data_IF_391925452724
#
_entry.id   IF_391925452724
#
_cell.length_a   1.000
_cell.length_b   1.000
_cell.length_c   1.000
_cell.angle_alpha   90.00
_cell.angle_beta   90.00
_cell.angle_gamma   90.00
#
_symmetry.space_group_name_H-M   'P 1'
#
loop_
_entity.id
_entity.type
_entity.pdbx_description
1 polymer ?
#
# COMPACT_ATOMS: atom_id res chain seq x y z
N UNK A 1 1.28 -11.40 -0.98
CA UNK A 1 1.22 -10.53 -1.64
C UNK A 1 1.66 -9.16 -0.69
N UNK A 2 1.65 -7.83 -1.24
CA UNK A 2 1.72 -6.46 -0.55
C UNK A 2 1.12 -5.77 -0.65
N UNK A 3 0.45 -5.53 0.66
CA UNK A 3 -1.10 -4.62 0.29
C UNK A 3 -0.74 -2.73 0.26
N UNK A 4 -0.62 -2.25 -0.46
CA UNK A 4 -0.43 -0.46 -0.59
C UNK A 4 -1.65 0.03 0.99
N UNK A 5 -1.41 1.40 0.19
CA UNK A 5 -2.12 2.25 1.42
C UNK A 5 -3.59 2.21 0.33
N UNK A 6 -3.62 2.67 -0.86
CA UNK A 6 -4.52 2.56 -2.02
C UNK A 6 -5.57 1.54 -1.67
N UNK A 7 -5.22 0.31 -1.14
CA UNK A 7 -5.91 -0.71 -1.22
C UNK A 7 -6.92 -0.57 0.10
N UNK A 8 -6.05 -0.21 1.06
CA UNK A 8 -6.12 -0.20 2.52
C UNK A 8 -7.97 0.57 2.23
N UNK A 9 -7.46 1.68 1.89
CA UNK A 9 -8.30 3.08 2.41
C UNK A 9 -9.43 2.57 1.11
N UNK A 10 -9.28 2.01 -0.02
CA UNK A 10 -10.15 1.38 -0.63
C UNK A 10 -11.50 0.48 0.13
N UNK A 11 -10.59 -0.47 0.84
CA UNK A 11 -11.25 -1.27 1.71
C UNK A 11 -12.02 -0.45 2.95
N UNK A 12 -11.47 0.21 3.63
CA UNK A 12 -11.91 0.57 4.67
C UNK A 12 -13.09 2.21 4.75
N UNK A 13 -12.62 2.50 3.49
CA UNK A 13 -13.67 3.69 3.01
C UNK A 13 -14.91 3.31 1.96
N UNK A 14 -14.89 1.46 1.85
CA UNK A 14 -15.96 1.48 0.89
C UNK A 14 -15.93 1.90 -0.63
N UNK A 15 -14.78 2.67 -1.43
CA UNK A 15 -14.64 2.86 -2.53
C UNK A 15 -14.79 1.96 -3.54
N UNK A 16 -15.33 2.03 -4.75
CA UNK A 16 -15.82 1.29 -5.61
C UNK A 16 -14.67 -0.46 -6.17
N UNK A 17 -13.77 0.02 -5.77
CA UNK A 17 -12.61 -0.77 -5.30
C UNK A 17 -13.02 -1.99 -4.16
N UNK A 18 -13.21 -1.54 -3.22
CA UNK A 18 -13.42 -2.20 -1.87
C UNK A 18 -13.70 -4.07 -2.11
N UNK A 19 -14.61 -4.34 -2.65
CA UNK A 19 -15.38 -5.70 -2.55
C UNK A 19 -14.05 -6.42 -3.64
N UNK A 20 -13.21 -6.19 -4.44
CA UNK A 20 -12.28 -6.92 -5.47
C UNK A 20 -10.87 -6.59 -4.40
N UNK A 21 -11.15 -5.82 -3.87
CA UNK A 21 -9.49 -5.57 -2.71
C UNK A 21 -9.71 -6.65 -1.51
N UNK A 22 -10.98 -6.33 -1.29
CA UNK A 22 -11.28 -7.43 -0.14
C UNK A 22 -11.04 -9.48 0.05
N UNK A 23 -11.61 -9.31 -1.34
CA UNK A 23 -11.39 -10.68 -1.50
C UNK A 23 -9.79 -11.19 -1.96
N UNK A 24 -9.32 -9.98 -2.91
CA UNK A 24 -7.67 -10.69 -3.09
C UNK A 24 -7.18 -10.80 -1.58
N UNK A 25 -7.34 -9.63 -1.04
CA UNK A 25 -6.56 -10.11 0.40
C UNK A 25 -7.29 -11.23 1.54
N UNK A 26 -8.57 -11.14 1.28
CA UNK A 26 -8.49 -12.68 1.80
C UNK A 26 -8.62 -13.97 1.12
N UNK A 27 -8.19 -14.29 -0.24
CA UNK A 27 -7.51 -15.73 -0.76
C UNK A 27 -6.31 -15.35 -0.83
N UNK A 28 -5.44 -14.42 -0.18
CA UNK A 28 -3.76 -14.51 -0.10
C UNK A 28 -3.85 -15.17 0.71
N UNK A 29 -2.33 -16.36 0.48
CA UNK A 29 -1.84 -17.28 1.44
C UNK A 29 -1.17 -16.77 2.31
N UNK A 30 -0.31 -15.49 2.15
CA UNK A 30 0.37 -14.62 2.76
C UNK A 30 0.31 -12.90 1.83
N UNK A 31 -0.03 -12.41 3.33
CA UNK A 31 -0.26 -11.00 3.13
C UNK A 31 0.57 -10.11 4.40
N UNK A 32 1.28 -9.02 3.49
CA UNK A 32 1.82 -7.90 4.63
C UNK A 32 1.56 -6.84 3.62
N UNK A 33 2.08 -5.69 4.61
CA UNK A 33 2.37 -3.93 4.47
C UNK A 33 2.91 -3.51 4.52
N UNK A 34 3.62 -2.58 4.71
CA UNK A 34 4.74 -1.84 5.28
C UNK A 34 4.01 -0.52 6.40
N UNK A 35 5.00 -0.15 6.98
CA UNK A 35 5.01 1.39 7.98
C UNK A 35 4.64 2.36 6.92
N UNK A 36 5.10 2.52 6.12
CA UNK A 36 4.62 3.59 5.17
C UNK A 36 3.54 3.29 4.96
N UNK A 37 2.82 2.38 4.35
CA UNK A 37 1.69 2.05 3.88
C UNK A 37 0.65 2.09 4.94
N UNK A 38 0.99 2.47 6.27
CA UNK A 38 -0.05 2.07 7.33
C UNK A 38 -0.13 3.79 7.94
N UNK A 39 1.13 4.32 7.52
CA UNK A 39 0.90 5.28 7.76
C UNK A 39 -0.18 6.67 6.62
N UNK A 40 0.32 6.13 5.88
CA UNK A 40 -0.44 6.65 4.69
C UNK A 40 -2.08 6.82 4.46
N UNK A 41 -2.48 5.13 4.56
CA UNK A 41 -3.96 4.76 5.33
C UNK A 41 -4.36 5.74 5.90
N UNK A 42 -3.87 5.61 7.65
CA UNK A 42 -4.59 6.36 8.46
C UNK A 42 -4.61 7.67 8.25
N UNK A 43 -3.69 8.78 7.63
CA UNK A 43 -3.72 9.82 7.31
C UNK A 43 -4.65 10.26 6.18
N UNK A 44 -4.71 9.50 5.15
CA UNK A 44 -5.64 9.44 4.05
C UNK A 44 -7.05 9.55 4.69
N UNK A 45 -7.32 8.37 5.52
CA UNK A 45 -8.83 7.96 6.27
C UNK A 45 -9.26 9.21 7.31
N UNK A 46 -8.15 9.80 7.59
CA UNK A 46 -8.44 10.78 8.75
C UNK A 46 -8.73 12.05 7.77
N UNK A 47 -8.58 12.22 6.61
CA UNK A 47 -9.56 13.36 5.88
C UNK A 47 -10.58 13.79 6.16
N UNK A 48 -11.13 15.27 6.34
CA UNK A 48 -12.66 15.67 5.91
C UNK A 48 -13.33 15.30 4.86
N UNK A 49 -12.59 14.89 3.70
CA UNK A 49 -12.62 14.24 2.06
C UNK A 49 -13.40 12.87 2.30
N UNK A 50 -12.72 11.82 3.58
CA UNK A 50 -13.07 10.07 4.09
C UNK A 50 -13.95 10.25 5.12
N UNK A 51 -13.29 10.13 6.11
CA UNK A 51 -14.58 9.81 7.69
C UNK A 51 -14.22 11.48 8.16
N UNK A 52 -13.57 12.43 8.42
CA UNK A 52 -13.37 13.44 9.13
C UNK A 52 -13.42 13.03 10.48
N UNK A 53 -12.63 12.27 10.89
CA UNK A 53 -11.93 11.75 12.22
C UNK A 53 -10.72 12.11 12.51
N UNK A 54 -10.04 11.91 13.77
CA UNK A 54 -8.94 12.21 14.18
C UNK A 54 -7.80 11.15 13.71
N UNK A 55 -6.51 11.36 13.64
CA UNK A 55 -5.33 10.64 12.69
C UNK A 55 -5.51 9.38 13.77
N UNK A 56 -5.66 9.81 14.73
CA UNK A 56 -5.17 8.47 16.24
C UNK A 56 -6.77 7.55 16.10
N UNK A 57 -7.64 7.93 15.85
CA UNK A 57 -9.27 7.10 15.60
C UNK A 57 -8.78 6.11 14.13
N UNK A 58 -8.54 7.05 13.11
CA UNK A 58 -8.14 6.72 11.64
C UNK A 58 -7.22 4.87 11.95
N UNK A 59 -6.13 5.56 12.73
CA UNK A 59 -4.62 4.96 12.75
C UNK A 59 -5.34 3.49 13.53
N UNK A 60 -6.44 3.32 14.80
CA UNK A 60 -7.07 2.07 15.25
C UNK A 60 -7.52 1.32 14.01
N UNK A 61 -8.77 2.24 13.54
CA UNK A 61 -9.33 1.29 12.23
C UNK A 61 -8.17 0.66 11.49
N UNK A 62 -7.34 1.53 10.68
CA UNK A 62 -6.47 0.61 10.03
C UNK A 62 -5.71 -0.33 10.86
N UNK A 63 -5.18 -0.47 11.98
CA UNK A 63 -4.53 -1.65 12.66
C UNK A 63 -5.58 -2.55 13.04
N UNK A 64 -6.59 -2.71 13.31
CA UNK A 64 -7.63 -3.39 13.06
C UNK A 64 -7.79 -4.23 12.47
N UNK A 65 -7.92 -3.37 11.42
CA UNK A 65 -8.21 -4.13 10.12
C UNK A 65 -7.00 -5.43 9.65
N UNK A 66 -5.64 -4.80 10.12
CA UNK A 66 -4.41 -5.32 9.77
C UNK A 66 -4.16 -6.44 10.41
N UNK A 67 -5.30 -6.38 12.13
CA UNK A 67 -5.17 -7.56 12.54
C UNK A 67 -5.96 -8.60 12.43
N UNK A 68 -7.46 -8.01 12.02
CA UNK A 68 -8.56 -9.08 11.57
C UNK A 68 -8.09 -9.71 10.11
N UNK A 69 -7.32 -8.87 9.06
CA UNK A 69 -6.69 -9.51 8.15
C UNK A 69 -5.37 -10.29 8.40
N UNK A 70 -5.18 -10.56 9.52
CA UNK A 70 -3.41 -11.53 9.78
C UNK A 70 -2.67 -10.85 8.71
N UNK A 71 -2.71 -9.59 8.87
CA UNK A 71 -1.61 -8.85 7.67
C UNK A 71 -0.17 -8.18 8.32
N UNK A 72 0.97 -8.57 7.94
CA UNK A 72 1.85 -8.44 8.89
C UNK A 72 2.52 -7.16 8.61
N UNK A 73 3.04 -5.89 9.42
CA UNK A 73 4.00 -4.99 8.66
C UNK A 73 5.48 -5.49 8.87
N UNK A 74 5.74 -5.58 7.89
CA UNK A 74 6.82 -5.64 7.42
C UNK A 74 7.99 -4.65 7.19
N UNK A 75 8.85 -4.43 7.30
CA UNK A 75 10.05 -3.38 6.77
C UNK A 75 10.86 -3.92 5.70
N UNK A 76 11.07 -2.83 5.01
CA UNK A 76 12.62 -3.16 4.27
C UNK A 76 13.82 -3.39 4.86
N UNK A 77 14.79 -4.38 4.06
CA UNK A 77 15.62 -5.40 4.91
C UNK A 77 16.83 -4.07 6.50
N UNK A 78 17.12 -3.11 5.74
CA UNK A 78 17.78 -2.01 6.34
C UNK A 78 17.14 -0.62 5.68
N UNK A 79 18.00 0.38 6.66
CA UNK A 79 17.65 1.33 5.68
C UNK A 79 18.64 2.01 4.90
N UNK A 80 19.42 1.58 4.38
CA UNK A 80 20.35 1.15 3.00
C UNK A 80 19.91 0.88 2.18
N UNK A 81 19.26 -0.09 2.21
CA UNK A 81 19.19 -0.94 1.15
C UNK A 81 17.33 0.04 1.03
N UNK A 82 16.38 0.40 1.90
CA UNK A 82 15.55 1.15 1.51
C UNK A 82 16.00 2.65 0.66
N UNK A 83 16.28 3.09 1.18
CA UNK A 83 17.46 4.35 0.02
C UNK A 83 17.32 3.86 -1.14
N UNK A 84 18.11 2.80 -1.75
CA UNK A 84 18.32 2.66 -2.74
C UNK A 84 16.92 1.68 -3.44
N UNK A 85 16.75 0.98 -3.07
CA UNK A 85 15.36 0.38 -3.96
C UNK A 85 14.09 1.53 -3.73
N UNK A 86 14.27 2.14 -3.41
CA UNK A 86 12.98 3.58 -3.24
C UNK A 86 13.68 4.07 -4.17
N UNK A 87 14.98 4.86 -4.06
CA UNK A 87 15.69 5.26 -5.82
C UNK A 87 15.70 4.65 -6.74
N UNK A 88 16.09 3.72 -7.06
CA UNK A 88 15.78 2.81 -8.15
C UNK A 88 14.54 3.03 -8.62
N UNK A 89 13.35 2.70 -7.89
CA UNK A 89 11.73 3.07 -8.43
C UNK A 89 11.74 4.22 -8.72
N UNK A 90 12.58 5.37 -8.13
CA UNK A 90 12.24 6.64 -8.42
C UNK A 90 12.78 6.92 -10.14
N UNK A 91 13.97 6.34 -10.20
CA UNK A 91 15.13 6.68 -11.41
C UNK A 91 13.55 6.14 -12.41
N UNK A 92 12.85 4.87 -12.07
CA UNK A 92 12.86 4.23 -12.98
C UNK A 92 11.34 4.61 -13.66
N UNK A 93 10.23 5.21 -12.57
CA UNK A 93 8.88 5.34 -12.61
C UNK A 93 8.41 6.63 -12.19
N UNK A 94 9.13 7.47 -11.59
CA UNK A 94 9.12 9.07 -11.13
C UNK A 94 8.93 10.37 -11.80
N UNK A 95 8.77 9.87 -13.71
CA UNK A 95 8.80 11.06 -14.88
C UNK A 95 7.26 10.25 -15.44
N UNK A 96 6.88 11.51 -16.06
CA UNK A 96 5.80 11.24 -16.84
C UNK A 96 4.43 11.25 -15.99
N UNK A 97 3.31 11.48 -16.97
CA UNK A 97 1.90 11.29 -16.44
C UNK A 97 2.00 9.46 -15.75
N UNK A 98 0.93 9.19 -14.55
CA UNK A 98 0.54 8.29 -13.77
C UNK A 98 2.45 8.20 -13.08
N UNK A 99 2.71 9.03 -12.64
CA UNK A 99 4.02 8.66 -12.02
C UNK A 99 4.13 7.73 -10.55
N UNK A 100 5.25 7.10 -9.92
CA UNK A 100 5.10 6.88 -8.46
C UNK A 100 5.48 7.93 -8.01
N UNK A 101 4.92 8.37 -6.77
CA UNK A 101 5.04 9.42 -5.68
C UNK A 101 6.23 8.70 -4.62
N UNK A 102 6.15 9.79 -3.37
CA UNK A 102 7.28 9.35 -2.93
C UNK A 102 7.05 7.80 -2.12
N UNK A 103 6.10 7.88 -1.13
CA UNK A 103 5.22 6.65 -0.54
C UNK A 103 5.13 5.22 -1.54
N UNK A 104 4.73 5.44 -3.40
CA UNK A 104 4.88 4.89 -4.03
C UNK A 104 5.99 4.41 -4.18
N UNK A 105 7.31 4.63 -4.44
CA UNK A 105 8.32 4.17 -4.98
C UNK A 105 9.05 2.98 -3.15
N UNK A 106 8.36 3.70 -2.23
CA UNK A 106 8.44 2.59 -1.11
C UNK A 106 7.74 1.68 -1.04
N UNK A 107 6.07 1.23 -1.71
CA UNK A 107 5.40 0.71 -1.83
C UNK A 107 6.09 -0.32 -3.10
N UNK A 108 6.33 0.07 -3.87
CA UNK A 108 6.88 -0.55 -5.14
C UNK A 108 8.39 -1.54 -4.68
N UNK A 109 9.14 -0.81 -3.85
CA UNK A 109 10.22 -1.25 -3.30
C UNK A 109 10.35 -2.37 -2.35
N UNK A 110 9.04 -2.35 -1.27
CA UNK A 110 8.50 -3.44 -0.97
C UNK A 110 8.57 -4.60 -1.60
N UNK A 111 7.11 -4.63 -3.03
CA UNK A 111 6.88 -5.57 -3.32
C UNK A 111 7.76 -6.02 -4.45
N UNK A 112 8.58 -5.36 -4.90
CA UNK A 112 9.91 -6.17 -5.50
C UNK A 112 11.02 -6.66 -4.69
N UNK A 113 10.80 -6.14 -3.45
CA UNK A 113 12.21 -6.48 -2.55
C UNK A 113 12.01 -8.08 -2.51
N UNK A 114 10.73 -8.24 -1.99
CA UNK A 114 10.32 -9.44 -1.34
C UNK A 114 9.28 -10.58 -2.49
N UNK A 115 10.29 -9.96 -4.00
CA UNK A 115 9.06 -10.65 -5.20
C UNK A 115 7.80 -11.39 -4.80
N UNK A 116 7.12 -10.44 -4.46
CA UNK A 116 5.33 -11.06 -4.26
C UNK A 116 4.73 -9.98 -4.93
N UNK A 117 3.32 -10.16 -5.75
CA UNK A 117 2.21 -9.18 -6.21
C UNK A 117 1.67 -8.13 -5.43
N UNK A 118 1.39 -7.07 -6.18
CA UNK A 118 1.18 -5.49 -5.32
C UNK A 118 0.00 -6.12 -5.42
N UNK A 119 -0.94 -5.64 -4.75
CA UNK A 119 -2.37 -5.67 -4.51
C UNK A 119 -2.44 -3.87 -4.18
N UNK A 120 -3.04 -2.87 -5.21
CA UNK A 120 -3.35 -1.58 -5.18
C UNK A 120 -4.88 -1.03 -6.37
N UNK A 121 -5.36 -0.34 -5.99
CA UNK A 121 -5.91 0.52 -6.80
C UNK A 121 -5.59 1.38 -7.57
N UNK A 122 -4.21 2.07 -7.47
CA UNK A 122 -3.60 3.60 -8.12
C UNK A 122 -3.20 2.42 -9.55
N UNK A 123 -3.45 2.91 -10.55
CA UNK A 123 -3.29 2.68 -12.34
C UNK A 123 -1.63 2.85 -11.89
N UNK A 124 -0.70 3.68 -11.44
CA UNK A 124 0.83 4.13 -11.47
C UNK A 124 1.25 2.62 -11.71
N UNK A 125 1.15 1.79 -10.55
CA UNK A 125 1.78 0.21 -10.43
C UNK A 125 1.46 -0.44 -11.32
N UNK A 126 0.85 -0.59 -12.23
CA UNK A 126 0.64 -1.02 -13.85
C UNK A 126 1.06 -0.51 -14.49
N UNK A 127 2.27 0.56 -14.51
CA UNK A 127 2.84 0.84 -15.68
C UNK A 127 4.08 0.62 -15.31
N UNK A 128 4.45 -0.37 -14.28
CA UNK A 128 5.71 -0.66 -13.51
C UNK A 128 5.94 -1.84 -13.63
N UNK A 129 7.48 -2.62 -13.50
CA UNK A 129 7.17 -4.14 -14.21
C UNK A 129 6.93 -4.98 -12.67
N UNK A 130 6.01 -4.62 -11.98
CA UNK A 130 5.62 -5.52 -10.47
C UNK A 130 4.49 -5.96 -11.34
N UNK A 131 4.00 -7.45 -10.66
CA UNK A 131 2.71 -8.06 -11.01
C UNK A 131 1.80 -7.68 -9.79
N UNK A 132 0.83 -7.10 -11.18
CA UNK A 132 -0.47 -6.61 -10.13
C UNK A 132 -1.75 -7.07 -9.69
N UNK A 133 -2.32 -7.66 -8.69
CA UNK A 133 -3.06 -8.51 -8.84
C UNK A 133 -4.49 -7.30 -9.23
N UNK A 134 -5.48 -8.43 -10.44
CA UNK A 134 -5.70 -7.68 -10.90
C UNK A 134 -7.50 -7.07 -10.13
#
# INVERSE_FOLDING_TARGET
MFIDAAAIIAILSDENEAERCSDAVVAAAERFTSAIAVWEAAVALARPDKFAISVDDSRRLVIAFLEQRDTAVRDLPDPSAAVSLSLDAAMRFRSGPNRLNLADCFHYACARHYAVPMLSTADEFRLTDLETIP
#
